data_IF_927419421332
#
_entry.id   IF_927419421332
#
_cell.length_a   1.000
_cell.length_b   1.000
_cell.length_c   1.000
_cell.angle_alpha   90.00
_cell.angle_beta   90.00
_cell.angle_gamma   90.00
#
_symmetry.space_group_name_H-M   'P 1'
#
loop_
_entity.id
_entity.type
_entity.pdbx_description
1 polymer ?
#
# COMPACT_ATOMS: atom_id res chain seq x y z
N UNK A 1 -13.83 -7.27 -64.20
CA UNK A 1 -13.57 -5.67 -63.79
C UNK A 1 -12.03 -5.27 -63.64
N UNK A 2 -12.34 -4.48 -64.50
CA UNK A 2 -10.63 -3.82 -64.91
C UNK A 2 -10.02 -2.70 -63.56
N UNK A 3 -8.78 -3.01 -63.23
CA UNK A 3 -7.47 -2.74 -62.45
C UNK A 3 -8.46 -1.08 -62.02
N UNK A 4 -8.87 0.00 -63.31
CA UNK A 4 -9.14 1.36 -63.06
C UNK A 4 -10.93 1.19 -62.00
N UNK A 5 -11.54 0.54 -62.77
CA UNK A 5 -13.29 0.47 -61.58
C UNK A 5 -12.85 -0.19 -60.70
N UNK A 6 -11.69 -0.91 -59.93
CA UNK A 6 -11.73 -0.79 -58.46
C UNK A 6 -10.96 -0.24 -58.17
N UNK A 7 -10.17 0.48 -58.29
CA UNK A 7 -9.90 2.12 -57.86
C UNK A 7 -10.48 3.24 -57.62
N UNK A 8 -11.60 2.84 -58.50
CA UNK A 8 -12.69 4.23 -58.59
C UNK A 8 -13.99 3.55 -57.24
N UNK A 9 -14.13 2.57 -57.34
CA UNK A 9 -14.99 2.07 -56.16
C UNK A 9 -14.57 2.40 -54.77
N UNK A 10 -12.49 1.86 -54.37
CA UNK A 10 -12.28 2.43 -53.48
C UNK A 10 -12.27 3.53 -53.24
N UNK A 11 -11.89 4.75 -53.96
CA UNK A 11 -11.86 5.84 -53.92
C UNK A 11 -13.61 6.82 -53.27
N UNK A 12 -14.72 6.07 -54.18
CA UNK A 12 -15.83 6.36 -53.50
C UNK A 12 -16.69 6.21 -52.10
N UNK A 13 -15.64 4.56 -51.29
CA UNK A 13 -15.97 4.73 -50.11
C UNK A 13 -15.71 5.44 -49.30
N UNK A 14 -16.70 5.85 -48.70
CA UNK A 14 -16.31 6.79 -47.46
C UNK A 14 -15.79 6.02 -46.02
N UNK A 15 -14.83 5.92 -45.98
CA UNK A 15 -13.81 5.23 -45.10
C UNK A 15 -14.04 5.74 -43.61
N UNK A 16 -15.28 6.78 -43.50
CA UNK A 16 -15.52 7.30 -42.57
C UNK A 16 -17.17 7.77 -42.41
N UNK A 17 -17.86 7.38 -41.54
CA UNK A 17 -19.12 7.50 -41.53
C UNK A 17 -19.11 8.35 -40.01
N UNK A 18 -20.13 9.39 -40.11
CA UNK A 18 -20.45 10.06 -38.81
C UNK A 18 -21.16 9.22 -37.59
N UNK A 19 -21.10 8.29 -37.53
CA UNK A 19 -21.60 7.16 -36.67
C UNK A 19 -20.15 6.72 -36.04
N UNK A 20 -18.87 6.47 -36.84
CA UNK A 20 -17.82 5.99 -36.66
C UNK A 20 -17.13 7.27 -35.39
N UNK A 21 -17.36 8.75 -35.83
CA UNK A 21 -16.78 9.97 -34.86
C UNK A 21 -17.42 9.44 -33.68
N UNK A 22 -18.54 9.34 -33.57
CA UNK A 22 -19.50 9.57 -32.21
C UNK A 22 -18.27 7.77 -31.58
N UNK A 23 -18.92 7.06 -32.11
CA UNK A 23 -18.22 5.70 -31.68
C UNK A 23 -16.15 5.89 -30.87
N UNK A 24 -15.56 6.80 -31.65
CA UNK A 24 -14.56 7.07 -31.44
C UNK A 24 -14.26 8.00 -30.13
N UNK A 25 -15.03 8.93 -30.09
CA UNK A 25 -15.21 10.31 -29.52
C UNK A 25 -15.56 9.34 -27.91
N UNK A 26 -16.91 8.34 -28.17
CA UNK A 26 -17.16 7.82 -26.63
C UNK A 26 -15.68 6.87 -26.04
N UNK A 27 -15.11 5.62 -26.84
CA UNK A 27 -14.08 5.38 -26.21
C UNK A 27 -12.95 6.17 -26.21
N UNK A 28 -12.48 7.06 -26.45
CA UNK A 28 -11.22 8.44 -26.11
C UNK A 28 -12.12 8.93 -24.73
N UNK A 29 -13.15 9.15 -24.66
CA UNK A 29 -13.96 9.30 -23.11
C UNK A 29 -13.85 8.42 -22.20
N UNK A 30 -14.08 7.34 -22.06
CA UNK A 30 -13.99 6.19 -21.59
C UNK A 30 -12.45 5.77 -21.48
N UNK A 31 -11.39 6.20 -22.07
CA UNK A 31 -10.13 5.76 -21.88
C UNK A 31 -9.50 6.91 -20.99
N UNK A 32 -10.38 7.98 -21.08
CA UNK A 32 -9.50 9.24 -20.49
C UNK A 32 -10.42 8.95 -19.33
N UNK A 33 -11.83 8.55 -18.73
CA UNK A 33 -12.30 8.29 -17.07
C UNK A 33 -11.35 7.55 -16.82
N UNK A 34 -10.81 5.99 -17.49
CA UNK A 34 -10.45 4.98 -16.33
C UNK A 34 -8.77 5.30 -16.21
N UNK A 35 -8.31 6.52 -17.25
CA UNK A 35 -6.86 7.07 -16.73
C UNK A 35 -7.26 8.02 -15.73
N UNK A 36 -8.21 8.88 -15.54
CA UNK A 36 -8.44 10.20 -14.73
C UNK A 36 -8.70 8.90 -13.62
N UNK A 37 -9.51 8.13 -13.24
CA UNK A 37 -9.76 7.10 -12.06
C UNK A 37 -8.33 6.25 -11.48
N UNK A 38 -7.63 5.82 -12.40
CA UNK A 38 -6.37 5.68 -12.17
C UNK A 38 -5.15 6.18 -12.02
N UNK A 39 -5.19 7.59 -12.26
CA UNK A 39 -4.26 8.47 -11.56
C UNK A 39 -4.81 9.33 -10.71
N UNK A 40 -5.96 9.79 -10.36
CA UNK A 40 -6.84 10.15 -8.91
C UNK A 40 -7.23 9.18 -8.00
N UNK A 41 -6.73 8.07 -7.72
CA UNK A 41 -7.94 7.09 -6.53
C UNK A 41 -7.75 7.64 -5.65
N UNK A 42 -8.98 7.00 -4.91
CA UNK A 42 -9.55 7.68 -3.93
C UNK A 42 -8.58 7.65 -2.98
N UNK A 43 -8.17 9.02 -2.03
CA UNK A 43 -7.64 9.08 -1.02
C UNK A 43 -8.27 8.10 0.02
N UNK A 44 -7.08 7.15 -0.04
CA UNK A 44 -7.19 6.09 1.37
C UNK A 44 -7.69 6.76 2.79
N UNK A 45 -8.34 6.51 3.32
CA UNK A 45 -8.12 7.01 4.97
C UNK A 45 -7.51 6.88 5.48
N UNK A 46 -6.82 7.90 6.42
CA UNK A 46 -5.18 7.42 7.40
C UNK A 46 -5.95 6.78 8.35
N UNK A 47 -5.02 5.18 8.27
CA UNK A 47 -5.45 4.53 9.73
C UNK A 47 -5.71 5.09 11.19
N UNK A 48 -6.70 4.39 11.93
CA UNK A 48 -6.87 4.93 13.46
C UNK A 48 -5.64 4.00 14.07
N UNK A 49 -5.67 2.65 13.74
CA UNK A 49 -4.93 1.56 14.16
C UNK A 49 -3.93 1.23 13.82
N UNK A 50 -2.70 0.50 14.59
CA UNK A 50 -1.67 -0.26 13.90
C UNK A 50 -1.99 -1.57 14.68
N UNK A 51 -1.20 -2.58 14.36
CA UNK A 51 -0.86 -4.17 14.62
C UNK A 51 -0.14 -4.84 14.18
N UNK A 52 0.77 -5.36 15.31
CA UNK A 52 2.03 -5.90 14.92
C UNK A 52 1.39 -7.25 14.92
N UNK A 53 1.94 -7.63 13.42
CA UNK A 53 1.62 -9.03 13.26
C UNK A 53 2.94 -9.92 13.63
N UNK A 54 3.09 -11.29 13.75
CA UNK A 54 3.90 -12.04 13.78
C UNK A 54 3.56 -13.79 12.69
N UNK A 55 4.16 -13.82 11.96
CA UNK A 55 3.89 -15.15 11.12
C UNK A 55 2.12 -15.12 10.28
N UNK A 56 1.42 -13.61 10.61
CA UNK A 56 0.29 -13.70 9.78
C UNK A 56 -0.64 -13.27 11.37
N UNK A 57 -0.86 -13.57 12.55
CA UNK A 57 -0.88 -13.40 13.88
C UNK A 57 -1.00 -11.53 14.29
N UNK A 58 -1.97 -11.15 14.76
CA UNK A 58 -1.45 -10.11 15.25
C UNK A 58 -1.54 -10.52 17.06
N UNK A 59 0.04 -10.15 17.22
CA UNK A 59 0.05 -10.18 18.35
C UNK A 59 0.02 -8.60 19.30
N UNK A 60 0.32 -7.72 18.82
CA UNK A 60 0.05 -6.12 19.59
C UNK A 60 -0.76 -5.54 18.32
N UNK A 61 -1.76 -4.52 19.00
CA UNK A 61 -2.25 -3.40 18.71
C UNK A 61 -2.26 -1.88 19.40
N UNK A 62 -2.24 -1.15 19.03
CA UNK A 62 -2.53 0.75 19.20
C UNK A 62 -2.57 1.39 18.63
N UNK A 63 -3.62 2.36 18.90
CA UNK A 63 -3.91 3.91 18.27
C UNK A 63 -2.67 4.33 17.90
N UNK A 64 -3.05 4.85 16.78
CA UNK A 64 -1.92 5.44 15.91
C UNK A 64 -1.86 7.23 16.18
N UNK A 65 -2.67 7.53 16.98
CA UNK A 65 -3.09 8.91 17.40
C UNK A 65 -2.27 9.42 18.91
N UNK A 66 -2.20 8.14 19.24
CA UNK A 66 -0.62 8.24 20.68
C UNK A 66 0.52 7.99 20.41
N UNK A 67 1.18 8.81 20.70
CA UNK A 67 2.84 9.05 20.93
C UNK A 67 3.52 8.20 21.23
N UNK A 68 3.82 7.25 21.52
CA UNK A 68 4.59 5.87 22.33
C UNK A 68 5.90 5.13 20.95
N UNK A 69 6.18 4.75 21.89
CA UNK A 69 7.49 3.47 21.22
C UNK A 69 7.28 1.95 22.04
N UNK A 70 7.76 1.19 21.22
CA UNK A 70 6.83 -0.21 21.64
C UNK A 70 8.48 -1.20 21.02
N UNK A 71 8.94 -2.23 21.69
CA UNK A 71 10.12 -2.88 21.06
C UNK A 71 9.63 -3.94 20.99
N UNK A 72 9.38 -4.63 19.81
CA UNK A 72 9.22 -6.04 19.83
C UNK A 72 10.75 -6.93 19.67
N UNK A 73 10.18 -8.25 20.46
CA UNK A 73 11.80 -9.03 20.15
C UNK A 73 11.15 -10.54 19.90
N UNK A 74 11.79 -11.02 19.55
CA UNK A 74 11.41 -13.05 19.59
C UNK A 74 12.23 -13.54 20.99
N UNK A 75 11.72 -13.88 21.81
CA UNK A 75 12.18 -14.88 22.84
C UNK A 75 11.59 -16.09 22.88
N UNK A 76 12.97 -17.15 22.34
CA UNK A 76 12.75 -18.47 22.46
C UNK A 76 11.68 -18.71 20.83
N UNK A 77 12.15 -17.49 19.77
CA UNK A 77 10.82 -17.95 19.02
C UNK A 77 9.39 -17.14 19.08
N UNK A 78 8.76 -16.58 20.07
CA UNK A 78 7.85 -16.27 20.34
C UNK A 78 7.88 -14.64 20.62
N UNK A 79 7.22 -14.12 19.95
CA UNK A 79 6.96 -12.80 19.50
C UNK A 79 6.69 -12.14 21.20
N UNK A 80 6.88 -10.85 21.61
CA UNK A 80 6.84 -10.07 22.23
C UNK A 80 7.29 -8.60 22.21
N UNK A 81 6.14 -7.81 22.72
CA UNK A 81 5.78 -6.19 22.35
C UNK A 81 5.78 -6.10 23.85
N UNK A 82 6.85 -4.99 23.90
CA UNK A 82 6.39 -4.36 25.22
C UNK A 82 6.76 -2.37 24.80
N UNK A 83 6.09 -1.79 25.70
CA UNK A 83 6.43 -0.26 25.58
C UNK A 83 8.04 -0.36 26.31
N UNK A 84 8.69 1.13 25.08
CA UNK A 84 9.88 1.37 25.15
C UNK A 84 10.11 2.61 25.61
N UNK A 85 10.58 2.60 26.54
CA UNK A 85 11.76 4.08 27.52
C UNK A 85 13.26 4.38 26.68
N UNK A 86 13.21 5.61 26.66
CA UNK A 86 14.66 5.84 26.03
C UNK A 86 15.49 5.63 26.91
N UNK A 87 16.63 4.81 26.50
CA UNK A 87 17.63 4.77 27.31
C UNK A 87 17.75 2.67 27.55
N UNK A 88 16.52 2.53 27.79
CA UNK A 88 15.96 1.03 27.77
C UNK A 88 17.38 0.23 26.61
N UNK A 89 17.89 -1.09 27.58
CA UNK A 89 18.92 -1.67 26.55
C UNK A 89 17.89 -2.29 25.32
N UNK A 90 18.96 -2.49 24.37
CA UNK A 90 18.62 -3.35 23.20
C UNK A 90 19.00 -4.21 22.86
N UNK A 91 18.03 -5.96 22.83
CA UNK A 91 18.66 -6.76 23.21
C UNK A 91 18.69 -7.27 21.67
N UNK A 92 19.26 -8.60 21.45
CA UNK A 92 19.35 -9.26 20.02
C UNK A 92 18.02 -9.67 19.43
N UNK A 93 17.59 -9.26 18.11
CA UNK A 93 16.79 -9.90 17.19
C UNK A 93 15.40 -8.72 17.02
N UNK A 94 15.52 -7.21 17.88
CA UNK A 94 14.57 -6.46 17.57
C UNK A 94 14.06 -5.79 16.88
N UNK A 95 12.98 -4.86 16.72
CA UNK A 95 12.45 -4.01 16.10
C UNK A 95 11.89 -2.62 16.74
N UNK A 96 12.66 -1.46 17.00
CA UNK A 96 12.03 -0.34 17.75
C UNK A 96 11.27 0.42 16.76
N UNK A 97 10.08 0.41 17.39
CA UNK A 97 8.68 1.11 16.62
C UNK A 97 8.48 2.25 17.33
N UNK A 98 7.53 3.42 16.31
CA UNK A 98 7.61 5.12 16.94
C UNK A 98 6.20 4.93 16.23
N UNK A 99 5.05 5.64 17.27
CA UNK A 99 3.99 5.94 16.82
C UNK A 99 4.15 7.14 17.28
N UNK A 100 4.28 8.50 16.55
CA UNK A 100 4.34 9.89 16.23
C UNK A 100 3.37 10.71 15.63
N UNK A 101 2.40 11.61 15.67
CA UNK A 101 2.19 12.44 15.04
C UNK A 101 0.90 11.42 13.72
N UNK A 102 0.63 10.90 14.45
CA UNK A 102 -0.43 10.12 13.52
C UNK A 102 -0.14 8.50 12.55
N UNK A 103 1.12 8.55 12.58
CA UNK A 103 2.20 7.96 12.16
C UNK A 103 3.24 6.94 12.55
N UNK A 104 3.57 5.42 11.92
CA UNK A 104 3.85 4.75 12.84
C UNK A 104 5.21 4.38 11.29
N UNK A 105 6.55 3.83 12.28
CA UNK A 105 7.77 3.64 11.65
C UNK A 105 8.83 2.45 12.25
N UNK A 106 9.02 1.95 11.73
CA UNK A 106 10.48 0.73 12.13
C UNK A 106 11.39 2.25 12.60
N UNK A 107 12.06 2.44 13.78
CA UNK A 107 12.80 3.65 14.06
C UNK A 107 14.77 2.92 14.24
N UNK A 108 14.45 1.37 14.03
CA UNK A 108 16.03 1.00 14.43
C UNK A 108 15.82 -0.72 14.33
N UNK A 109 16.59 -1.47 14.13
CA UNK A 109 16.21 -2.89 14.18
C UNK A 109 17.50 -3.06 14.16
N UNK A 110 17.81 -4.76 14.36
CA UNK A 110 18.93 -5.34 13.96
C UNK A 110 18.89 -6.00 12.71
N UNK A 111 18.10 -6.32 12.09
CA UNK A 111 17.90 -7.03 11.04
C UNK A 111 18.47 -6.28 9.70
N UNK A 112 19.35 -7.63 9.49
CA UNK A 112 20.41 -7.42 7.89
C UNK A 112 20.66 -6.15 7.53
N UNK A 113 19.44 -6.46 6.33
CA UNK A 113 18.63 -6.01 5.32
C UNK A 113 18.10 -4.11 5.93
N UNK A 114 18.03 -4.19 6.92
CA UNK A 114 17.34 -2.68 7.27
C UNK A 114 16.51 -2.10 6.43
N UNK A 115 15.16 -3.35 5.12
CA UNK A 115 14.18 -3.04 4.75
C UNK A 115 12.98 -1.79 5.34
N UNK A 116 12.87 -2.86 6.70
CA UNK A 116 11.83 -2.09 7.61
C UNK A 116 11.81 -1.10 7.96
N UNK A 117 13.49 0.00 8.26
CA UNK A 117 13.76 1.14 8.44
C UNK A 117 13.45 1.96 7.26
N UNK A 118 13.48 1.40 6.05
CA UNK A 118 13.16 2.23 4.41
C UNK A 118 12.04 2.28 4.38
N UNK A 119 11.15 2.00 4.76
CA UNK A 119 9.54 2.56 4.70
C UNK A 119 9.65 3.12 5.04
N UNK A 120 10.23 4.02 5.72
CA UNK A 120 9.84 5.44 6.81
C UNK A 120 8.74 5.37 7.55
N UNK A 121 7.87 6.11 8.00
CA UNK A 121 6.47 7.02 8.61
C UNK A 121 5.46 6.40 7.84
N UNK A 122 4.37 5.89 8.27
CA UNK A 122 2.79 5.68 7.25
C UNK A 122 2.10 5.56 7.72
N UNK A 123 0.88 6.69 7.80
CA UNK A 123 -0.47 6.39 7.96
C UNK A 123 -1.30 5.37 7.21
N UNK A 124 -0.67 4.53 6.48
CA UNK A 124 -1.53 3.20 5.94
C UNK A 124 -0.44 2.60 5.15
N UNK A 125 -1.24 1.51 4.83
CA UNK A 125 -0.33 0.34 4.43
C UNK A 125 0.34 -0.62 5.57
N UNK A 126 1.60 -1.06 4.95
CA UNK A 126 2.48 -1.94 6.09
C UNK A 126 3.63 -1.87 5.92
N UNK A 127 4.40 -1.92 6.81
CA UNK A 127 5.76 -2.26 7.15
C UNK A 127 6.13 -3.75 7.49
N UNK A 128 7.35 -4.55 6.66
CA UNK A 128 7.55 -5.69 6.59
C UNK A 128 8.94 -5.74 6.79
N UNK A 129 9.08 -6.49 8.12
CA UNK A 129 10.41 -7.10 7.83
C UNK A 129 10.26 -8.76 8.22
N UNK A 130 11.23 -8.86 7.11
CA UNK A 130 11.56 -10.46 6.63
C UNK A 130 12.24 -11.22 7.35
N UNK A 131 13.37 -10.78 7.91
CA UNK A 131 14.00 -10.82 9.09
C UNK A 131 13.54 -11.49 10.40
N UNK A 132 12.19 -10.80 10.99
CA UNK A 132 11.54 -10.78 12.05
C UNK A 132 10.53 -11.27 11.63
N UNK A 133 9.81 -12.04 10.69
CA UNK A 133 8.73 -12.13 10.17
C UNK A 133 7.76 -11.65 10.85
N UNK A 134 8.05 -10.02 11.06
CA UNK A 134 6.96 -9.20 11.59
C UNK A 134 6.69 -7.89 10.65
N UNK A 135 5.38 -7.48 10.88
CA UNK A 135 4.56 -6.86 9.54
C UNK A 135 3.55 -6.25 11.19
N UNK A 136 4.15 -4.30 10.48
CA UNK A 136 3.16 -3.87 10.82
C UNK A 136 1.89 -3.25 10.09
N UNK A 137 1.03 -3.47 10.35
CA UNK A 137 -0.59 -3.34 9.58
C UNK A 137 -1.09 -2.15 9.86
N UNK A 138 -1.36 -1.17 9.46
CA UNK A 138 -2.37 0.37 9.58
C UNK A 138 -3.55 -0.17 9.12
N UNK A 139 -4.58 0.05 9.71
CA UNK A 139 -6.01 -0.21 9.06
C UNK A 139 -7.42 0.95 9.90
N UNK A 140 -8.07 1.22 9.66
CA UNK A 140 -9.37 2.20 10.01
C UNK A 140 -9.93 1.19 11.65
N UNK A 141 -10.34 2.06 12.33
CA UNK A 141 -11.20 1.26 13.37
C UNK A 141 -12.58 0.52 12.63
N UNK A 142 -12.67 -0.14 12.26
CA UNK A 142 -14.52 -0.99 11.75
C UNK A 142 -14.06 -1.70 10.51
N UNK A 143 -12.66 -2.01 9.89
CA UNK A 143 -11.98 -3.01 9.06
C UNK A 143 -11.85 -4.37 9.36
N UNK A 144 -12.44 -4.84 10.72
CA UNK A 144 -12.06 -6.27 11.37
C UNK A 144 -12.66 -7.37 10.14
N UNK A 145 -12.04 -7.66 9.18
CA UNK A 145 -12.80 -8.82 8.38
C UNK A 145 -11.81 -9.87 9.50
N UNK A 146 -13.00 -10.62 9.99
CA UNK A 146 -12.41 -11.72 10.48
C UNK A 146 -12.55 -12.92 9.12
N UNK A 147 -11.43 -13.58 8.99
CA UNK A 147 -10.95 -14.28 8.47
C UNK A 147 -10.94 -15.74 9.00
#
# INVERSE_FOLDING_TARGET
MNRAEKIDTVKRQKYFVPGDVAVFAAALLLIAACLLFALFPAADEAGTRFYICYDGEAVFSAPLNKDAAYLFTLEDGRPRVEAYAEGDALPEGYNLIRAEGGRVRVAEADCPDKTCIAFGARDRGEIVCWAHRMVIRIENEGLVTDV
#
